data_IF_994339088387
#
_entry.id   IF_994339088387
#
_cell.length_a   1.000
_cell.length_b   1.000
_cell.length_c   1.000
_cell.angle_alpha   90.00
_cell.angle_beta   90.00
_cell.angle_gamma   90.00
#
_symmetry.space_group_name_H-M   'P 1'
#
loop_
_entity.id
_entity.type
_entity.pdbx_description
1 polymer ?
#
# COMPACT_ATOMS: atom_id res chain seq x y z
N UNK A 1 20.99 15.51 -33.24
CA UNK A 1 20.09 15.66 -32.55
C UNK A 1 18.94 14.64 -31.94
N UNK A 2 19.24 13.30 -31.58
CA UNK A 2 18.14 12.27 -31.39
C UNK A 2 17.77 12.01 -29.54
N UNK A 3 16.90 13.22 -29.18
CA UNK A 3 16.10 13.30 -28.28
C UNK A 3 15.40 12.39 -28.06
N UNK A 4 15.19 10.88 -28.04
CA UNK A 4 14.51 10.08 -28.22
C UNK A 4 13.49 10.03 -26.50
N UNK A 5 12.46 10.35 -27.03
CA UNK A 5 11.42 10.23 -25.70
C UNK A 5 11.02 8.56 -25.88
N UNK A 6 11.78 7.73 -25.28
CA UNK A 6 11.94 6.83 -24.86
C UNK A 6 11.28 7.03 -23.42
N UNK A 7 10.32 7.23 -23.17
CA UNK A 7 9.92 6.39 -21.90
C UNK A 7 10.32 5.15 -21.30
N UNK A 8 10.58 5.24 -19.93
CA UNK A 8 11.06 3.90 -18.98
C UNK A 8 9.68 2.76 -19.76
N UNK A 9 10.11 1.42 -20.06
CA UNK A 9 9.67 0.12 -20.44
C UNK A 9 9.97 -0.41 -19.20
N UNK A 10 8.67 -0.57 -18.23
CA UNK A 10 8.28 -1.65 -17.34
C UNK A 10 8.21 -3.27 -18.13
N UNK A 11 9.77 -4.11 -17.82
CA UNK A 11 9.56 -4.93 -18.91
C UNK A 11 8.41 -6.15 -17.75
N UNK A 12 8.13 -5.83 -16.68
CA UNK A 12 7.40 -6.67 -15.90
C UNK A 12 6.05 -6.76 -16.10
N UNK A 13 5.11 -7.32 -16.64
CA UNK A 13 4.07 -7.28 -16.30
C UNK A 13 3.52 -7.89 -15.07
N UNK A 14 3.15 -6.60 -14.17
CA UNK A 14 2.53 -6.82 -12.67
C UNK A 14 1.66 -8.29 -12.59
N UNK A 15 2.47 -9.25 -12.14
CA UNK A 15 1.34 -10.27 -12.02
C UNK A 15 0.84 -9.88 -10.33
N UNK A 16 -0.32 -9.47 -11.27
CA UNK A 16 -1.23 -9.22 -9.57
C UNK A 16 -1.52 -11.10 -8.73
N UNK A 17 -0.13 -10.86 -7.46
CA UNK A 17 0.05 -11.74 -7.02
C UNK A 17 -1.23 -12.36 -6.24
N UNK A 18 -1.26 -13.47 -5.30
CA UNK A 18 -2.11 -13.93 -4.70
C UNK A 18 -2.61 -12.97 -3.96
N UNK A 19 -3.48 -12.23 -3.30
CA UNK A 19 -4.12 -11.13 -2.23
C UNK A 19 -3.67 -11.69 -0.85
N UNK A 20 -3.24 -13.00 -0.66
CA UNK A 20 -2.14 -13.12 0.64
C UNK A 20 -0.88 -12.40 0.02
N UNK A 21 -0.29 -12.00 -0.52
CA UNK A 21 1.45 -11.78 -1.19
C UNK A 21 1.09 -10.13 -0.61
N UNK A 22 0.24 -9.30 -0.56
CA UNK A 22 0.30 -8.19 0.08
C UNK A 22 0.26 -7.51 1.04
N UNK A 23 -0.23 -8.41 2.26
CA UNK A 23 0.54 -8.74 3.75
C UNK A 23 1.78 -8.72 3.61
N UNK A 24 2.39 -9.36 3.04
CA UNK A 24 3.86 -9.37 3.04
C UNK A 24 4.38 -7.79 2.56
N UNK A 25 3.86 -7.95 1.59
CA UNK A 25 4.73 -7.08 0.44
C UNK A 25 4.21 -5.06 0.97
N UNK A 26 3.58 -5.23 1.20
CA UNK A 26 2.94 -3.60 1.82
C UNK A 26 3.11 -3.15 3.22
N UNK A 27 4.04 -2.13 3.67
CA UNK A 27 4.29 -2.14 5.13
C UNK A 27 3.40 -1.45 5.80
N UNK A 28 2.10 -0.31 5.63
CA UNK A 28 0.71 -0.28 6.28
C UNK A 28 0.04 -1.62 6.63
N UNK A 29 -0.24 -2.32 5.96
CA UNK A 29 -0.52 -4.12 6.78
C UNK A 29 0.09 -4.28 7.02
N UNK A 30 0.95 -4.65 7.42
CA UNK A 30 2.03 -5.14 8.13
C UNK A 30 2.24 -4.44 9.40
N UNK A 31 2.30 -3.12 9.75
CA UNK A 31 2.10 -2.26 10.89
C UNK A 31 0.95 -2.44 11.52
N UNK A 32 -0.27 -2.09 10.90
CA UNK A 32 -1.82 -2.64 11.47
C UNK A 32 -1.72 -4.29 11.73
N UNK A 33 -1.56 -5.53 11.84
CA UNK A 33 -0.63 -6.32 11.56
C UNK A 33 0.08 -6.75 12.95
N UNK A 34 0.99 -5.99 13.34
CA UNK A 34 1.78 -6.24 14.29
C UNK A 34 1.12 -5.32 15.79
N UNK A 35 -0.16 -3.93 14.75
CA UNK A 35 -0.83 -3.48 16.25
C UNK A 35 -1.64 -4.57 16.68
N UNK A 36 -2.75 -4.96 15.72
CA UNK A 36 -3.35 -6.42 16.21
C UNK A 36 -2.54 -7.36 16.84
N UNK A 37 -1.67 -7.58 16.63
CA UNK A 37 -0.67 -8.84 17.31
C UNK A 37 -0.55 -7.91 19.48
N UNK A 38 0.28 -6.77 19.24
CA UNK A 38 0.43 -6.18 20.50
C UNK A 38 -1.08 -5.78 21.25
N UNK A 39 -2.30 -5.98 21.05
CA UNK A 39 -3.07 -5.26 21.81
C UNK A 39 -3.76 -6.91 22.52
N UNK A 40 -3.64 -8.28 21.03
CA UNK A 40 -3.50 -9.60 21.87
C UNK A 40 -2.24 -10.30 22.79
N UNK A 41 -1.44 -9.50 23.04
CA UNK A 41 -0.22 -9.91 24.56
C UNK A 41 -1.30 -8.67 25.14
N UNK A 42 -1.33 -7.72 24.87
CA UNK A 42 -2.18 -6.62 26.19
C UNK A 42 -3.18 -7.51 26.46
N UNK A 43 -4.04 -8.14 26.06
CA UNK A 43 -5.51 -8.85 26.39
C UNK A 43 -4.53 -9.48 27.66
N UNK A 44 -3.24 -10.62 26.76
CA UNK A 44 -2.67 -11.27 27.36
C UNK A 44 -2.36 -11.19 29.05
N UNK A 45 -1.99 -10.16 29.30
CA UNK A 45 -1.15 -9.12 29.95
C UNK A 45 -2.49 -9.11 31.11
N UNK A 46 -3.88 -8.53 30.51
CA UNK A 46 -4.86 -8.31 31.75
C UNK A 46 -5.26 -9.80 32.47
N UNK A 47 -5.02 -10.64 31.56
CA UNK A 47 -5.74 -11.90 32.00
C UNK A 47 -4.78 -12.16 33.03
N UNK A 48 -3.45 -12.28 32.60
CA UNK A 48 -2.49 -12.91 34.37
C UNK A 48 -2.34 -12.12 34.85
N UNK A 49 -3.01 -10.89 35.37
CA UNK A 49 -3.14 -9.79 35.83
C UNK A 49 -4.17 -10.44 36.73
N UNK A 50 -5.15 -11.36 36.42
CA UNK A 50 -5.92 -12.08 37.39
C UNK A 50 -5.41 -12.83 38.49
N UNK A 51 -3.82 -13.12 38.61
CA UNK A 51 -3.13 -13.92 39.03
C UNK A 51 -2.64 -13.63 40.17
N UNK A 52 -2.17 -14.36 41.24
CA UNK A 52 -1.06 -13.53 42.37
C UNK A 52 -0.44 -13.75 41.51
N UNK A 53 0.68 -12.40 41.86
CA UNK A 53 2.11 -11.96 41.20
C UNK A 53 3.14 -12.45 42.12
N UNK A 54 3.90 -13.69 41.91
CA UNK A 54 5.27 -13.97 42.57
C UNK A 54 6.24 -13.15 42.01
N UNK A 55 6.96 -11.76 43.50
CA UNK A 55 7.93 -11.12 43.16
C UNK A 55 8.85 -12.04 43.45
N UNK A 56 9.84 -12.45 42.80
CA UNK A 56 11.29 -12.78 43.91
C UNK A 56 12.51 -12.13 44.37
N UNK A 57 12.13 -11.22 45.62
CA UNK A 57 12.86 -10.24 45.91
C UNK A 57 13.86 -10.67 46.52
N UNK A 58 15.33 -10.31 45.90
CA UNK A 58 16.38 -10.93 46.34
C UNK A 58 16.90 -9.93 47.34
N UNK A 59 16.40 -9.29 47.78
CA UNK A 59 16.93 -8.25 48.92
C UNK A 59 17.46 -8.63 50.14
N UNK A 60 18.60 -9.45 50.01
CA UNK A 60 19.02 -10.66 51.08
C UNK A 60 20.26 -9.94 51.23
N UNK A 61 20.57 -8.90 52.33
CA UNK A 61 21.39 -9.04 53.25
C UNK A 61 21.82 -9.95 53.53
N UNK A 62 23.14 -10.53 53.17
CA UNK A 62 23.98 -11.40 53.10
C UNK A 62 23.72 -12.24 54.69
N UNK A 63 22.78 -12.65 55.19
CA UNK A 63 22.56 -13.26 56.36
C UNK A 63 22.52 -14.89 56.61
N UNK A 64 24.09 -15.67 56.41
CA UNK A 64 23.97 -17.20 56.42
C UNK A 64 22.73 -17.85 56.99
N UNK A 65 21.49 -17.44 56.50
CA UNK A 65 20.57 -19.23 57.43
C UNK A 65 19.47 -18.45 55.89
N UNK A 66 20.24 -18.96 54.61
CA UNK A 66 18.89 -19.31 53.59
C UNK A 66 18.13 -20.29 53.30
N UNK A 67 16.95 -20.31 54.91
CA UNK A 67 15.83 -21.04 55.07
C UNK A 67 15.14 -21.19 53.65
N UNK A 68 15.09 -22.44 52.75
CA UNK A 68 14.10 -22.08 51.61
C UNK A 68 12.62 -22.49 52.24
N UNK A 69 12.08 -22.88 52.77
CA UNK A 69 10.74 -22.65 53.55
C UNK A 69 10.48 -20.68 53.92
N UNK A 70 10.82 -20.06 54.60
CA UNK A 70 11.45 -18.79 55.08
C UNK A 70 10.73 -17.71 53.75
N UNK A 71 11.74 -18.10 52.51
CA UNK A 71 11.89 -17.32 51.30
C UNK A 71 10.63 -17.96 50.74
N UNK A 72 9.99 -19.23 50.62
CA UNK A 72 8.53 -19.54 49.82
C UNK A 72 7.58 -18.81 50.95
N UNK A 73 7.86 -18.91 52.03
CA UNK A 73 6.95 -18.08 53.20
C UNK A 73 6.21 -16.69 53.05
N UNK A 74 7.27 -15.85 52.57
CA UNK A 74 7.81 -14.34 52.38
C UNK A 74 7.01 -13.94 50.72
N UNK A 75 7.35 -15.14 50.02
CA UNK A 75 6.62 -14.79 48.61
C UNK A 75 5.00 -15.10 48.46
N UNK A 76 4.80 -15.88 49.33
CA UNK A 76 3.56 -15.77 49.79
C UNK A 76 3.03 -14.88 50.43
N UNK A 77 3.52 -14.44 51.30
CA UNK A 77 2.78 -12.97 52.13
C UNK A 77 2.78 -11.58 51.44
N UNK A 78 3.43 -11.65 50.10
CA UNK A 78 3.64 -10.86 49.31
C UNK A 78 2.39 -11.07 48.10
N UNK A 79 2.42 -12.34 48.22
CA UNK A 79 1.27 -12.87 46.71
C UNK A 79 -0.55 -12.56 46.91
N UNK A 80 -0.30 -11.81 48.40
CA UNK A 80 -1.98 -11.75 48.65
C UNK A 80 -2.32 -10.36 47.60
N UNK A 81 -3.15 -10.17 46.87
CA UNK A 81 -3.33 -9.25 45.64
C UNK A 81 -5.09 -8.67 46.43
N UNK A 82 -5.51 -7.62 45.94
CA UNK A 82 -6.51 -7.31 46.64
C UNK A 82 -7.72 -8.35 46.12
N UNK A 83 -8.52 -9.09 47.24
CA UNK A 83 -9.47 -9.86 47.45
C UNK A 83 -10.63 -9.14 46.12
N UNK A 84 -10.55 -7.84 46.62
CA UNK A 84 -11.98 -7.00 46.39
C UNK A 84 -11.41 -6.10 45.51
N UNK A 85 -11.93 -6.31 44.00
CA UNK A 85 -11.90 -5.47 42.92
C UNK A 85 -12.85 -4.88 42.41
N UNK A 86 -14.25 -6.01 42.81
CA UNK A 86 -15.05 -4.95 42.23
C UNK A 86 -15.72 -5.56 40.77
N UNK A 87 -15.30 -6.46 40.04
CA UNK A 87 -15.16 -6.72 38.74
C UNK A 87 -14.50 -5.59 37.78
N UNK A 88 -13.41 -4.75 38.77
CA UNK A 88 -12.38 -3.98 37.38
C UNK A 88 -11.72 -4.87 36.95
N UNK A 89 -11.00 -5.58 37.06
CA UNK A 89 -10.03 -6.56 36.39
C UNK A 89 -10.56 -7.25 34.98
N UNK A 90 -12.28 -7.71 35.30
CA UNK A 90 -13.07 -8.51 34.00
C UNK A 90 -13.30 -7.38 33.06
N UNK A 91 -13.67 -5.75 33.71
CA UNK A 91 -13.98 -5.04 32.45
C UNK A 91 -13.02 -4.27 32.26
N UNK A 92 -11.96 -4.43 33.01
CA UNK A 92 -10.22 -4.07 32.00
C UNK A 92 -9.79 -5.26 30.59
N UNK A 93 -10.46 -6.16 30.76
CA UNK A 93 -10.77 -7.31 29.92
C UNK A 93 -11.72 -7.02 28.63
N UNK A 94 -12.37 -6.98 29.39
CA UNK A 94 -13.46 -6.75 28.44
C UNK A 94 -13.14 -5.48 27.52
N UNK A 95 -12.84 -4.37 28.27
CA UNK A 95 -12.25 -3.15 27.47
C UNK A 95 -11.36 -3.56 26.51
N UNK A 96 -10.29 -3.99 26.68
CA UNK A 96 -9.27 -4.44 25.96
C UNK A 96 -9.35 -5.14 24.52
N UNK A 97 -10.37 -6.13 24.71
CA UNK A 97 -11.17 -6.92 23.43
C UNK A 97 -11.81 -6.35 22.97
N UNK A 98 -12.72 -5.30 23.43
CA UNK A 98 -13.35 -4.64 22.54
C UNK A 98 -12.41 -3.52 21.82
N UNK A 99 -10.91 -3.14 22.36
CA UNK A 99 -10.44 -2.34 21.20
C UNK A 99 -9.48 -3.76 20.47
N UNK A 100 -9.70 -4.35 20.94
CA UNK A 100 -9.08 -5.81 20.05
C UNK A 100 -9.94 -5.55 18.46
N UNK A 101 -11.21 -6.20 18.68
CA UNK A 101 -12.41 -6.15 17.23
C UNK A 101 -12.55 -4.57 16.92
N UNK A 102 -12.07 -3.28 17.52
CA UNK A 102 -12.11 -2.62 16.76
C UNK A 102 -10.97 -2.07 15.67
N UNK A 103 -9.73 -2.55 16.26
CA UNK A 103 -8.36 -2.24 15.49
C UNK A 103 -8.47 -3.61 14.59
N UNK A 104 -9.28 -4.75 14.95
CA UNK A 104 -9.30 -6.02 13.91
C UNK A 104 -10.46 -5.53 12.27
N UNK A 105 -11.34 -5.02 12.65
CA UNK A 105 -12.09 -4.17 12.17
C UNK A 105 -11.59 -3.00 10.90
N UNK A 106 -10.74 -2.18 11.57
CA UNK A 106 -9.54 -1.33 11.03
C UNK A 106 -8.63 -1.78 9.80
N UNK A 107 -8.24 -3.39 10.44
CA UNK A 107 -7.36 -3.95 9.91
C UNK A 107 -7.67 -4.51 8.84
N UNK A 108 -9.07 -4.70 8.67
CA UNK A 108 -9.80 -5.75 7.69
C UNK A 108 -10.54 -4.39 6.65
N UNK A 109 -10.73 -3.10 6.86
CA UNK A 109 -11.29 -2.34 6.02
C UNK A 109 -10.10 -2.09 5.40
N UNK A 110 -8.40 -1.41 6.34
CA UNK A 110 -7.14 -1.40 5.54
C UNK A 110 -7.27 -2.80 4.32
N UNK A 111 -7.50 -3.89 4.61
CA UNK A 111 -6.96 -4.67 3.71
C UNK A 111 -7.83 -4.63 2.31
N UNK A 112 -9.33 -4.69 2.59
CA UNK A 112 -10.22 -4.33 1.62
C UNK A 112 -9.92 -3.02 0.78
N UNK A 113 -9.41 -2.15 1.15
CA UNK A 113 -9.16 -0.89 0.30
C UNK A 113 -7.48 -1.52 -0.45
N UNK A 114 -7.20 -1.83 0.52
CA UNK A 114 -5.66 -2.07 -0.58
C UNK A 114 -6.07 -2.77 -1.80
N UNK A 115 -6.64 -3.79 -1.69
CA UNK A 115 -7.21 -4.95 -2.97
C UNK A 115 -8.22 -3.67 -3.73
N UNK A 116 -9.27 -3.31 -3.25
CA UNK A 116 -9.14 -1.92 -4.00
C UNK A 116 -8.38 -1.23 -4.76
N UNK A 117 -7.70 -0.50 -4.27
CA UNK A 117 -6.65 0.03 -4.68
C UNK A 117 -5.99 -0.48 -6.05
N UNK A 118 -5.36 -1.89 -6.08
CA UNK A 118 -5.11 -2.62 -6.96
C UNK A 118 -5.65 -2.97 -7.70
N UNK A 119 -6.99 -3.26 -7.76
CA UNK A 119 -7.84 -3.74 -8.57
C UNK A 119 -8.44 -2.39 -9.23
N UNK A 120 -8.08 -1.30 -9.00
CA UNK A 120 -8.51 0.00 -9.52
C UNK A 120 -7.58 0.72 -10.44
N UNK A 121 -6.06 -0.02 -10.41
CA UNK A 121 -5.43 0.75 -11.11
C UNK A 121 -4.59 -0.44 -11.84
N UNK A 122 -5.28 -1.56 -12.04
CA UNK A 122 -5.00 -2.62 -13.13
C UNK A 122 -6.53 -2.07 -14.23
N UNK A 123 -7.80 -1.61 -13.63
CA UNK A 123 -8.68 -0.89 -14.11
C UNK A 123 -8.33 -0.08 -15.20
N UNK A 124 -7.71 1.40 -14.52
CA UNK A 124 -6.89 1.75 -15.08
C UNK A 124 -6.21 2.32 -16.22
N UNK A 125 -4.77 0.63 -15.92
CA UNK A 125 -4.13 0.78 -16.60
C UNK A 125 -4.53 0.22 -18.42
N UNK A 126 -5.63 -0.53 -18.35
CA UNK A 126 -6.49 -1.39 -19.07
C UNK A 126 -6.96 -0.19 -20.01
N UNK A 127 -7.79 0.17 -19.42
CA UNK A 127 -8.23 1.14 -19.97
C UNK A 127 -7.78 2.71 -20.74
N UNK A 128 -6.44 2.79 -19.91
CA UNK A 128 -5.45 3.86 -20.78
C UNK A 128 -4.76 2.80 -21.87
N UNK A 129 -4.47 2.30 -21.96
CA UNK A 129 -3.72 1.25 -23.02
C UNK A 129 -4.59 1.56 -23.99
N UNK A 130 -6.24 1.16 -23.50
CA UNK A 130 -6.89 1.13 -25.35
C UNK A 130 -7.11 2.35 -25.35
N UNK A 131 -7.36 3.20 -24.81
CA UNK A 131 -7.01 4.95 -25.08
C UNK A 131 -6.35 5.27 -26.15
N UNK A 132 -5.05 5.06 -25.57
CA UNK A 132 -3.66 4.92 -26.44
C UNK A 132 -3.59 4.61 -27.68
N UNK A 133 -3.95 3.49 -27.76
CA UNK A 133 -4.59 2.54 -28.98
C UNK A 133 -5.58 3.35 -29.96
N UNK A 134 -6.90 3.60 -29.80
CA UNK A 134 -7.51 4.09 -30.54
C UNK A 134 -7.08 5.77 -30.86
N UNK A 135 -6.07 6.40 -30.17
CA UNK A 135 -5.55 7.11 -30.45
C UNK A 135 -4.15 7.17 -31.54
N UNK A 136 -3.60 6.08 -30.94
CA UNK A 136 -2.97 5.81 -32.46
C UNK A 136 -3.38 5.54 -33.72
N UNK A 137 -4.62 4.96 -34.32
CA UNK A 137 -5.49 4.81 -35.24
C UNK A 137 -6.11 5.92 -35.56
N UNK A 138 -6.37 6.79 -34.80
CA UNK A 138 -6.82 8.04 -35.06
C UNK A 138 -5.48 9.15 -35.80
N UNK A 139 -4.32 9.07 -34.96
CA UNK A 139 -3.51 10.14 -35.66
C UNK A 139 -2.63 9.11 -36.94
N UNK A 140 -2.94 7.67 -37.56
CA UNK A 140 -2.56 7.41 -38.46
C UNK A 140 -3.86 7.91 -39.61
N UNK A 141 -5.15 8.38 -39.47
CA UNK A 141 -6.24 9.19 -39.77
C UNK A 141 -5.97 10.37 -40.40
N UNK A 142 -5.10 10.77 -39.33
CA UNK A 142 -4.98 12.17 -39.50
C UNK A 142 -3.62 12.86 -39.98
N UNK A 143 -2.40 11.67 -40.09
CA UNK A 143 -1.99 11.57 -41.51
C UNK A 143 -1.56 11.52 -42.39
N UNK A 144 -3.28 11.12 -42.88
CA UNK A 144 -3.87 10.57 -44.06
C UNK A 144 -4.23 11.70 -44.36
N UNK A 145 -5.27 12.28 -43.44
CA UNK A 145 -5.77 13.60 -44.19
C UNK A 145 -4.66 14.82 -44.52
N UNK A 146 -3.68 15.14 -43.67
CA UNK A 146 -2.91 15.58 -43.88
C UNK A 146 -1.67 16.11 -45.38
N UNK A 147 -2.00 14.23 -45.71
CA UNK A 147 -1.15 14.12 -47.30
C UNK A 147 -2.39 14.35 -47.95
N UNK A 148 -3.09 14.18 -47.98
CA UNK A 148 -4.24 14.34 -48.88
C UNK A 148 -4.66 15.93 -49.15
N UNK A 149 -4.83 16.71 -48.21
CA UNK A 149 -4.83 18.35 -48.15
C UNK A 149 -3.54 19.16 -49.08
N UNK A 150 -2.40 18.21 -48.62
CA UNK A 150 -1.00 18.27 -49.59
C UNK A 150 -1.38 17.98 -51.11
N UNK A 151 -1.97 17.24 -51.59
CA UNK A 151 -1.75 16.61 -52.90
C UNK A 151 -3.04 17.35 -53.16
N UNK A 152 -4.13 18.05 -52.87
CA UNK A 152 -4.98 18.88 -53.13
C UNK A 152 -4.58 20.16 -53.53
N UNK A 153 -4.08 20.80 -52.67
CA UNK A 153 -3.42 21.72 -52.81
C UNK A 153 -2.36 22.02 -53.80
N UNK A 154 -1.40 21.25 -54.05
CA UNK A 154 -0.56 20.98 -55.13
C UNK A 154 -0.60 20.93 -56.51
N UNK A 155 -2.23 20.12 -56.90
CA UNK A 155 -3.09 20.06 -57.67
C UNK A 155 -3.52 21.39 -58.32
N UNK A 156 -3.82 22.50 -57.59
CA UNK A 156 -4.29 23.63 -56.95
C UNK A 156 -5.94 23.58 -57.00
N UNK A 157 -6.31 22.47 -56.32
CA UNK A 157 -7.55 22.28 -56.12
C UNK A 157 -8.43 22.64 -55.03
N UNK A 158 -7.21 23.55 -54.01
CA UNK A 158 -7.88 24.05 -52.68
C UNK A 158 -6.67 24.76 -52.51
N UNK A 159 -7.02 26.14 -51.89
CA UNK A 159 -6.60 26.71 -50.93
C UNK A 159 -5.43 25.82 -50.08
N UNK A 160 -4.26 27.08 -48.91
CA UNK A 160 -3.90 26.18 -48.48
C UNK A 160 -4.03 26.14 -46.74
N UNK A 161 -5.27 27.01 -46.55
CA UNK A 161 -5.87 25.96 -45.24
C UNK A 161 -6.35 25.12 -44.50
N UNK A 162 -7.05 24.15 -45.41
CA UNK A 162 -7.01 22.53 -45.32
C UNK A 162 -5.92 21.81 -44.86
N UNK A 163 -4.32 22.37 -45.32
CA UNK A 163 -3.42 21.94 -44.83
C UNK A 163 -3.14 22.29 -43.76
N UNK A 164 -3.09 23.11 -43.53
CA UNK A 164 -2.75 24.05 -41.93
C UNK A 164 -3.31 23.54 -41.12
N UNK A 165 -4.99 23.59 -40.90
CA UNK A 165 -6.43 22.81 -40.71
C UNK A 165 -6.10 21.33 -39.95
N UNK A 166 -5.55 20.06 -41.25
CA UNK A 166 -4.97 19.39 -40.74
C UNK A 166 -3.90 19.02 -40.34
N UNK A 167 -2.89 19.82 -39.99
CA UNK A 167 -1.65 19.70 -39.48
C UNK A 167 -1.92 19.93 -37.95
N UNK A 168 -2.40 20.99 -37.56
CA UNK A 168 -2.90 21.46 -36.26
C UNK A 168 -3.65 20.32 -35.80
N UNK A 169 -4.87 19.71 -36.63
CA UNK A 169 -5.28 18.52 -36.41
C UNK A 169 -4.20 17.46 -36.03
N UNK A 170 -3.63 17.27 -36.56
CA UNK A 170 -2.44 15.54 -36.40
C UNK A 170 -1.78 16.50 -35.07
N UNK A 171 -1.48 17.49 -35.09
CA UNK A 171 -0.57 17.83 -33.58
C UNK A 171 -1.21 17.76 -32.52
N UNK A 172 -2.64 18.06 -32.72
CA UNK A 172 -3.44 17.82 -31.23
C UNK A 172 -3.49 16.05 -30.61
N UNK A 173 -3.82 15.66 -32.10
CA UNK A 173 -3.71 14.06 -31.33
C UNK A 173 -2.47 13.37 -30.48
N UNK A 174 -0.97 14.13 -31.39
CA UNK A 174 -0.06 13.85 -30.91
C UNK A 174 0.08 13.96 -29.89
N UNK A 175 -0.24 15.25 -29.29
CA UNK A 175 0.00 16.00 -28.13
C UNK A 175 -0.72 15.18 -26.60
N UNK A 176 -2.46 14.71 -27.04
CA UNK A 176 -2.87 13.95 -26.20
C UNK A 176 -2.28 12.66 -26.54
N UNK A 177 -1.68 11.64 -27.22
CA UNK A 177 -0.88 10.74 -26.77
C UNK A 177 0.40 10.71 -26.31
N UNK A 178 0.92 12.09 -26.32
CA UNK A 178 1.90 11.95 -25.40
C UNK A 178 1.76 12.26 -23.58
N UNK A 179 0.65 12.87 -23.94
CA UNK A 179 -0.08 13.62 -22.50
C UNK A 179 -0.60 11.69 -21.76
N UNK A 180 -1.58 11.09 -22.49
CA UNK A 180 -1.95 10.09 -22.25
C UNK A 180 -0.58 8.47 -21.95
N UNK A 181 0.19 8.82 -22.70
CA UNK A 181 1.61 7.60 -22.64
C UNK A 181 2.51 8.01 -21.04
N UNK A 182 1.94 9.61 -20.82
CA UNK A 182 2.94 10.51 -19.82
C UNK A 182 1.77 9.07 -18.33
N UNK A 183 0.51 9.81 -18.31
CA UNK A 183 -0.74 9.64 -17.47
C UNK A 183 -0.13 7.81 -17.27
N UNK A 184 -0.34 7.03 -18.45
CA UNK A 184 -0.06 5.82 -17.78
C UNK A 184 0.86 5.23 -17.16
N UNK A 185 2.09 5.80 -17.74
CA UNK A 185 3.34 5.99 -16.29
C UNK A 185 3.16 5.88 -15.11
N UNK A 186 2.35 7.10 -14.62
CA UNK A 186 1.91 7.46 -13.77
C UNK A 186 1.04 6.44 -13.06
N UNK A 187 0.10 5.55 -13.60
CA UNK A 187 -0.56 4.54 -13.04
C UNK A 187 0.15 3.23 -12.73
N UNK A 188 0.95 3.21 -13.68
CA UNK A 188 2.49 2.16 -13.64
C UNK A 188 2.78 2.29 -12.29
N UNK A 189 3.35 3.07 -11.57
CA UNK A 189 4.21 3.56 -10.67
C UNK A 189 3.36 3.69 -9.34
N UNK A 190 1.62 4.13 -9.70
CA UNK A 190 0.60 3.60 -8.08
C UNK A 190 0.78 2.36 -8.27
N UNK A 191 0.10 1.51 -9.26
CA UNK A 191 0.24 -0.02 -9.18
C UNK A 191 1.48 -0.83 -8.61
N UNK A 192 2.58 -0.28 -8.73
CA UNK A 192 3.97 -0.63 -8.09
C UNK A 192 3.58 -0.19 -6.38
N UNK A 193 3.44 0.68 -6.35
CA UNK A 193 3.35 1.41 -4.93
C UNK A 193 1.68 0.20 -4.25
N UNK A 194 0.98 0.21 -4.48
CA UNK A 194 -0.12 -0.39 -4.36
C UNK A 194 0.27 -1.89 -4.07
N UNK A 195 1.19 -2.42 -5.08
CA UNK A 195 1.36 -3.81 -4.88
C UNK A 195 2.55 -4.38 -3.93
N UNK A 196 2.73 -2.95 -2.92
CA UNK A 196 3.98 -3.45 -2.34
C UNK A 196 5.34 -3.45 -2.74
N UNK A 197 5.72 -3.28 -4.13
CA UNK A 197 6.96 -3.35 -4.43
C UNK A 197 8.31 -2.80 -4.15
N UNK A 198 9.11 -3.41 -3.71
CA UNK A 198 10.22 -2.65 -3.03
C UNK A 198 10.42 -1.19 -3.68
N UNK A 199 10.61 -0.09 -2.57
CA UNK A 199 11.40 1.34 -4.23
C UNK A 199 12.40 0.75 -3.71
N UNK A 200 12.88 -0.03 -5.42
CA UNK A 200 14.21 0.38 -5.54
C UNK A 200 14.77 1.48 -5.10
N UNK A 201 15.83 1.68 -4.52
CA UNK A 201 16.49 2.82 -4.10
C UNK A 201 17.34 2.53 -5.64
N UNK A 202 16.95 3.40 -6.20
CA UNK A 202 17.51 3.72 -7.77
C UNK A 202 19.68 4.05 -7.02
N UNK A 203 20.23 2.98 -7.09
CA UNK A 203 21.39 3.15 -7.09
C UNK A 203 22.02 4.23 -8.09
N UNK A 204 22.33 5.46 -7.13
CA UNK A 204 22.78 6.66 -7.64
C UNK A 204 23.82 6.27 -7.28
N UNK A 205 24.59 5.48 -7.65
CA UNK A 205 25.95 5.38 -7.59
C UNK A 205 26.52 6.89 -8.06
N UNK A 206 27.39 7.17 -7.01
CA UNK A 206 27.98 8.44 -7.33
C UNK A 206 28.57 9.27 -8.23
#
# INVERSE_FOLDING_TARGET
>A
YETGANFPSFSEEFQAGVPSDLLMQRPDLRASANRLVSIDYAIGEAIADQYPRFVLSADAGIAKTLNPTALFASALAEAVGPIIDKGRRQAEIERRRALFEEELADFSELFLTSIEEVENALWRQIHQEQLIEALENERVTRVKLLNESRIRYAQGGSDYLPVLAALQSLQDVERELISRRRELLSIRVFLHLALGGPLSHANLTP
#
